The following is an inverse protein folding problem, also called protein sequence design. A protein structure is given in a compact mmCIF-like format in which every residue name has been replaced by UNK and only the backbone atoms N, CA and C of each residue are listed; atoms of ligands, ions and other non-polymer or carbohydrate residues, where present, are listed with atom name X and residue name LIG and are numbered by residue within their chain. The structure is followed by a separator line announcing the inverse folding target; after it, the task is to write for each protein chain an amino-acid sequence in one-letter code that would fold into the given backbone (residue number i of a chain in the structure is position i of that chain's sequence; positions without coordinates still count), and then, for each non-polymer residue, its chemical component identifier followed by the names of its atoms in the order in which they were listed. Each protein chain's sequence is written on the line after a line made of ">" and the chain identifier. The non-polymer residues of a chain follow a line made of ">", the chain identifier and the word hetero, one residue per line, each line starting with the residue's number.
data_IF_015603268033
#
_entry.id   IF_015603268033
#
_cell.length_a   1.000
_cell.length_b   1.000
_cell.length_c   1.000
_cell.angle_alpha   90.00
_cell.angle_beta   90.00
_cell.angle_gamma   90.00
#
_symmetry.space_group_name_H-M   'P 1'
#
loop_
_entity.id
_entity.type
_entity.pdbx_description
1 polymer ?
#
# COMPACT_ATOMS: atom_id res chain seq x y z
N UNK A 1 -22.19 6.66 8.57
CA UNK A 1 -21.23 7.67 7.58
C UNK A 1 -19.77 6.61 7.01
N UNK A 2 -19.84 6.84 5.92
CA UNK A 2 -18.81 6.37 5.12
C UNK A 2 -17.15 6.81 5.11
N UNK A 3 -16.58 6.49 5.41
CA UNK A 3 -14.90 7.41 5.33
C UNK A 3 -14.70 6.41 4.16
N UNK A 4 -13.75 7.27 3.25
CA UNK A 4 -12.71 7.10 2.58
C UNK A 4 -11.75 5.65 2.77
N UNK A 5 -11.72 4.56 1.40
CA UNK A 5 -11.08 3.54 1.33
C UNK A 5 -10.52 2.81 0.70
N UNK A 6 -9.55 4.08 0.13
CA UNK A 6 -8.35 4.32 -1.03
C UNK A 6 -7.33 3.60 -0.34
N UNK A 7 -6.49 2.72 -0.06
CA UNK A 7 -4.89 2.40 0.36
C UNK A 7 -4.08 3.21 -0.61
N UNK A 8 -3.66 4.62 0.07
CA UNK A 8 -2.83 5.48 -0.74
C UNK A 8 -1.34 5.56 0.59
N UNK A 9 -0.67 4.91 0.23
CA UNK A 9 0.56 5.19 1.29
C UNK A 9 1.11 7.02 1.76
N UNK A 10 0.66 7.74 0.95
CA UNK A 10 0.76 9.31 0.60
C UNK A 10 -0.15 9.65 2.27
N UNK A 11 -1.30 9.77 2.45
CA UNK A 11 -2.09 10.07 3.12
C UNK A 11 -1.58 9.37 4.72
N UNK A 12 -0.38 10.65 5.48
CA UNK A 12 -0.73 10.65 7.16
C UNK A 12 -0.12 9.47 7.08
N UNK A 13 1.22 9.17 6.78
CA UNK A 13 2.21 7.63 7.29
C UNK A 13 3.40 7.84 6.43
N UNK A 14 3.22 7.23 5.63
CA UNK A 14 4.75 6.29 4.78
C UNK A 14 5.39 7.19 4.48
N UNK A 15 5.15 8.19 3.56
CA UNK A 15 5.87 9.46 3.14
C UNK A 15 6.03 10.75 3.68
N UNK A 16 4.84 10.95 4.82
CA UNK A 16 5.31 12.61 5.14
C UNK A 16 6.13 12.26 6.37
N UNK A 17 6.44 11.25 7.31
CA UNK A 17 7.03 11.06 8.39
C UNK A 17 8.32 10.33 8.24
N UNK A 18 9.80 10.71 8.91
CA UNK A 18 10.68 9.65 9.30
C UNK A 18 10.42 9.04 10.79
N UNK A 19 9.09 8.84 11.62
CA UNK A 19 8.77 8.58 13.05
C UNK A 19 7.84 7.39 12.91
N UNK A 20 7.99 6.53 14.69
CA UNK A 20 7.54 5.67 14.50
C UNK A 20 5.64 5.85 14.29
N UNK A 21 4.99 6.72 14.33
CA UNK A 21 4.05 6.96 13.55
C UNK A 21 3.90 7.29 12.00
N UNK A 22 5.13 6.93 11.28
CA UNK A 22 5.00 6.75 10.22
C UNK A 22 4.73 5.33 9.51
N UNK A 23 4.62 4.42 10.38
CA UNK A 23 4.43 2.66 9.93
C UNK A 23 2.78 2.96 10.86
N UNK A 24 2.10 3.98 11.10
CA UNK A 24 0.66 3.73 11.31
C UNK A 24 -0.45 3.28 10.18
N UNK A 25 -1.01 2.17 10.65
CA UNK A 25 -1.58 1.11 9.91
C UNK A 25 -1.09 0.09 9.70
N UNK A 26 0.69 0.55 9.45
CA UNK A 26 1.48 -0.95 9.11
C UNK A 26 1.60 -1.54 10.36
N UNK A 27 1.97 -2.92 9.70
CA UNK A 27 2.07 -4.19 10.84
C UNK A 27 3.36 -4.99 10.30
N UNK A 28 4.03 -5.75 10.80
CA UNK A 28 4.78 -6.97 10.40
C UNK A 28 3.77 -8.17 10.53
N UNK A 29 3.98 -9.06 9.31
CA UNK A 29 3.67 -10.27 9.54
C UNK A 29 4.76 -11.67 10.01
N UNK A 30 4.17 -12.01 10.56
CA UNK A 30 4.86 -13.42 11.57
C UNK A 30 6.27 -12.96 11.90
N UNK A 31 7.63 -13.60 11.39
CA UNK A 31 8.61 -12.66 12.24
C UNK A 31 9.52 -11.45 11.05
N UNK A 32 8.55 -11.19 10.26
CA UNK A 32 9.60 -9.94 9.29
C UNK A 32 9.69 -8.48 10.41
N UNK A 33 10.93 -8.06 10.33
CA UNK A 33 10.63 -6.84 10.99
C UNK A 33 10.73 -5.43 9.75
N UNK A 34 10.28 -4.49 10.28
CA UNK A 34 9.65 -3.79 9.54
C UNK A 34 10.38 -2.14 10.22
N UNK A 35 10.83 -1.05 9.10
CA UNK A 35 11.04 -0.16 9.52
C UNK A 35 10.87 0.92 8.05
N UNK A 36 10.47 2.52 8.33
CA UNK A 36 10.62 3.18 7.56
C UNK A 36 11.83 4.04 7.02
N UNK A 37 12.44 3.79 5.86
CA UNK A 37 13.92 4.60 5.95
C UNK A 37 14.16 6.30 4.68
N UNK A 38 14.83 6.37 4.90
CA UNK A 38 15.10 7.24 3.72
C UNK A 38 15.94 6.19 2.61
N UNK A 39 15.22 5.97 1.32
CA UNK A 39 16.18 4.66 0.76
C UNK A 39 17.02 5.50 -0.22
N UNK A 40 18.23 5.42 -0.23
CA UNK A 40 18.90 5.50 -1.49
C UNK A 40 19.69 4.46 -2.69
N UNK A 41 19.15 4.32 -3.61
CA UNK A 41 17.81 5.49 -4.52
C UNK A 41 16.71 5.40 -4.32
N UNK A 42 15.71 6.52 -4.09
CA UNK A 42 14.68 6.68 -3.74
C UNK A 42 13.65 5.94 -4.94
N UNK A 43 12.41 6.05 -4.77
CA UNK A 43 11.82 5.98 -6.06
C UNK A 43 11.50 7.12 -6.85
N UNK A 44 11.38 8.53 -6.43
CA UNK A 44 11.45 9.80 -6.75
C UNK A 44 11.37 10.94 -6.03
N UNK A 45 11.85 11.87 -5.99
CA UNK A 45 11.75 13.33 -5.34
C UNK A 45 10.71 13.56 -4.29
N UNK A 46 9.48 13.04 -4.80
CA UNK A 46 8.34 13.42 -4.08
C UNK A 46 7.52 12.10 -2.97
N UNK A 47 8.78 10.45 -3.19
CA UNK A 47 8.90 9.60 -2.69
C UNK A 47 10.37 9.32 -1.65
N UNK A 48 10.82 10.07 -0.61
CA UNK A 48 11.79 9.82 -0.15
C UNK A 48 12.06 8.86 0.62
N UNK A 49 10.94 8.45 0.99
CA UNK A 49 10.75 6.99 2.27
C UNK A 49 10.51 5.68 1.37
N UNK A 50 10.82 5.22 1.97
CA UNK A 50 10.54 3.15 1.50
C UNK A 50 10.10 2.64 2.84
N UNK A 51 9.59 1.47 2.82
CA UNK A 51 9.32 0.52 4.14
C UNK A 51 10.57 -0.52 3.62
N UNK A 52 11.24 -0.61 4.87
CA UNK A 52 12.49 -1.49 4.92
C UNK A 52 12.04 -2.79 5.66
N UNK A 53 11.84 -3.87 4.82
CA UNK A 53 11.26 -5.59 5.13
C UNK A 53 12.65 -6.50 5.61
N UNK A 54 12.85 -6.91 6.52
CA UNK A 54 13.98 -7.83 6.74
C UNK A 54 13.19 -8.93 6.72
N UNK A 55 13.85 -10.29 6.18
CA UNK A 55 13.27 -11.64 6.92
C UNK A 55 14.23 -12.73 7.55
N UNK A 56 14.48 -12.49 8.93
CA UNK A 56 14.95 -13.02 9.27
C UNK A 56 15.58 -14.36 9.09
N UNK A 57 17.24 -14.59 9.37
CA UNK A 57 17.48 -16.16 9.02
C UNK A 57 16.75 -17.31 10.18
N UNK A 58 16.36 -18.62 9.11
CA UNK A 58 15.41 -19.16 9.89
C UNK A 58 13.65 -19.18 10.10
N UNK A 59 13.41 -17.68 9.47
CA UNK A 59 11.79 -18.01 8.98
C UNK A 59 11.28 -18.68 8.57
N UNK A 60 10.13 -19.40 8.60
CA UNK A 60 9.31 -20.46 7.96
C UNK A 60 7.94 -19.50 8.02
N UNK A 61 7.50 -20.09 6.70
CA UNK A 61 5.90 -19.98 6.42
C UNK A 61 5.78 -18.27 5.48
N UNK A 62 5.12 -17.74 5.48
CA UNK A 62 4.33 -16.67 4.41
C UNK A 62 5.03 -15.32 5.55
N UNK A 63 5.81 -14.26 5.43
CA UNK A 63 6.36 -13.78 6.40
C UNK A 63 6.42 -12.24 5.64
N UNK A 64 6.44 -11.03 6.08
CA UNK A 64 5.93 -9.74 5.32
C UNK A 64 5.31 -8.71 6.23
N UNK A 65 4.95 -8.06 5.35
CA UNK A 65 3.97 -6.51 5.58
C UNK A 65 2.58 -6.84 5.96
N UNK A 66 1.63 -6.44 6.97
CA UNK A 66 0.21 -5.79 6.58
C UNK A 66 0.32 -4.43 6.40
N UNK A 67 -1.04 -3.96 5.71
CA UNK A 67 -1.82 -2.86 6.04
C UNK A 67 -3.08 -3.08 6.71
N UNK A 68 -3.38 -2.10 7.29
CA UNK A 68 -5.39 -2.21 8.36
C UNK A 68 -6.00 -1.42 7.66
N UNK A 69 -5.63 -0.55 6.37
CA UNK A 69 -5.90 0.73 6.34
C UNK A 69 -6.91 1.65 7.32
N UNK A 70 -7.44 2.13 6.81
CA UNK A 70 -8.34 3.13 7.79
C UNK A 70 -9.73 2.74 8.85
N UNK A 71 -9.14 2.40 9.67
CA UNK A 71 -9.95 1.40 10.28
C UNK A 71 -10.61 -0.16 9.64
N UNK A 72 -10.09 -0.67 9.16
CA UNK A 72 -10.15 -1.85 8.27
C UNK A 72 -10.42 -1.95 6.37
N UNK A 73 -10.31 -2.67 5.63
CA UNK A 73 -10.48 -2.86 4.49
C UNK A 73 -12.47 -3.37 4.32
N UNK A 74 -12.86 -3.09 3.47
CA UNK A 74 -14.28 -3.23 2.97
C UNK A 74 -13.98 -4.20 1.81
N UNK A 75 -13.99 -5.48 2.21
CA UNK A 75 -13.50 -6.50 1.18
C UNK A 75 -14.94 -7.26 0.25
N UNK A 76 -15.44 -7.59 -1.28
CA UNK A 76 -16.53 -7.86 -1.68
C UNK A 76 -16.01 -9.03 -2.42
N UNK A 77 -16.83 -9.91 -2.36
CA UNK A 77 -16.28 -11.24 -3.25
C UNK A 77 -16.60 -10.84 -4.77
N UNK A 78 -17.63 -10.04 -5.18
CA UNK A 78 -18.01 -9.77 -6.27
C UNK A 78 -17.05 -8.45 -7.15
N UNK A 79 -16.17 -8.11 -6.44
CA UNK A 79 -15.52 -7.25 -6.62
C UNK A 79 -13.53 -7.82 -7.16
N UNK A 80 -13.11 -7.28 -8.61
CA UNK A 80 -11.62 -7.66 -8.30
C UNK A 80 -10.74 -6.40 -7.82
N UNK A 81 -10.16 -6.45 -7.24
CA UNK A 81 -9.19 -5.26 -6.57
C UNK A 81 -7.84 -5.04 -7.17
N UNK A 82 -7.50 -3.86 -7.48
CA UNK A 82 -5.77 -3.63 -8.18
C UNK A 82 -5.08 -3.47 -7.28
N UNK A 83 -3.90 -4.18 -6.93
CA UNK A 83 -3.00 -4.09 -5.74
C UNK A 83 -1.68 -3.55 -6.47
N UNK A 84 -0.84 -2.15 -6.38
CA UNK A 84 0.40 -2.36 -7.07
C UNK A 84 1.46 -2.01 -5.69
N UNK A 85 2.75 -2.07 -6.48
CA UNK A 85 3.30 -1.94 -5.11
C UNK A 85 5.29 -1.87 -5.90
N UNK A 86 5.54 -0.77 -5.84
CA UNK A 86 7.16 -0.71 -6.30
C UNK A 86 8.09 -1.53 -5.10
N UNK A 87 9.31 -2.58 -5.74
CA UNK A 87 10.16 -3.36 -4.62
C UNK A 87 11.49 -2.94 -5.42
N UNK A 88 12.45 -3.18 -4.66
CA UNK A 88 14.03 -3.43 -4.95
C UNK A 88 14.57 -4.20 -3.63
N UNK A 89 15.40 -4.81 -4.17
CA UNK A 89 16.45 -5.84 -3.20
C UNK A 89 17.45 -4.33 -2.78
N UNK A 90 18.04 -4.08 -1.86
CA UNK A 90 19.31 -3.68 -1.49
C UNK A 90 20.12 -3.15 -2.20
N UNK A 91 21.14 -4.99 -2.19
CA UNK A 91 21.85 -5.65 -2.66
C UNK A 91 21.51 -6.84 -3.69
N UNK A 92 21.65 -7.25 -4.56
CA UNK A 92 21.93 -8.03 -5.32
C UNK A 92 21.82 -9.07 -4.98
N UNK A 93 20.49 -10.02 -4.90
CA UNK A 93 20.84 -12.17 -4.69
C UNK A 93 20.67 -13.06 -5.24
N UNK A 94 20.79 -14.19 -5.42
CA UNK A 94 20.27 -15.16 -6.03
C UNK A 94 18.72 -15.67 -6.27
N UNK A 95 18.51 -14.83 -5.43
CA UNK A 95 17.08 -15.05 -4.94
C UNK A 95 16.12 -14.78 -6.35
N UNK A 96 14.81 -16.22 -6.66
CA UNK A 96 13.98 -15.97 -7.42
C UNK A 96 12.64 -16.64 -6.96
N UNK A 97 11.35 -15.83 -6.78
CA UNK A 97 10.92 -16.08 -5.39
C UNK A 97 9.36 -15.39 -6.08
N UNK A 98 8.37 -15.22 -5.33
CA UNK A 98 7.22 -14.91 -5.50
C UNK A 98 6.98 -14.14 -4.03
N UNK A 99 6.37 -12.68 -4.42
CA UNK A 99 5.47 -11.52 -3.48
C UNK A 99 3.91 -11.89 -3.25
N UNK A 100 3.15 -12.25 -2.45
CA UNK A 100 2.19 -12.81 -2.30
C UNK A 100 1.17 -11.67 -1.89
N UNK A 101 0.38 -11.18 -2.76
CA UNK A 101 -0.54 -9.67 -2.49
C UNK A 101 -1.48 -10.38 -2.05
N UNK A 102 -2.29 -10.62 -1.12
CA UNK A 102 -3.24 -10.67 -0.79
C UNK A 102 -4.27 -9.66 0.46
N UNK A 103 -5.72 -10.20 0.57
CA UNK A 103 -7.00 -9.77 1.58
C UNK A 103 -6.60 -10.25 2.62
N UNK A 104 -7.06 -10.47 3.56
CA UNK A 104 -6.98 -11.10 5.06
C UNK A 104 -7.87 -10.57 5.85
N UNK A 105 -8.60 -11.43 6.41
CA UNK A 105 -9.45 -10.82 7.90
C UNK A 105 -8.66 -11.04 8.53
N UNK A 106 -9.81 -10.34 10.02
CA UNK A 106 -8.69 -10.02 10.83
C UNK A 106 -8.46 -11.28 12.13
N UNK A 107 -9.15 -12.43 11.65
CA UNK A 107 -8.52 -13.67 12.15
C UNK A 107 -7.57 -14.39 11.57
N UNK A 108 -7.17 -13.79 10.77
CA UNK A 108 -6.13 -14.50 9.46
C UNK A 108 -6.27 -15.33 8.50
N UNK A 109 -7.65 -15.37 8.26
CA UNK A 109 -8.22 -15.73 7.02
C UNK A 109 -7.59 -15.28 6.08
N UNK A 110 -7.10 -15.89 4.62
CA UNK A 110 -7.09 -15.07 3.07
C UNK A 110 -7.70 -15.16 2.56
N UNK A 111 -8.45 -14.33 1.87
CA UNK A 111 -9.77 -13.73 1.21
C UNK A 111 -9.20 -14.40 -0.40
N UNK A 112 -8.20 -13.73 -0.43
CA UNK A 112 -7.88 -13.88 -2.04
C UNK A 112 -6.20 -13.59 -1.90
N UNK A 113 -5.77 -14.78 -2.53
CA UNK A 113 -4.01 -14.11 -2.68
C UNK A 113 -3.78 -14.33 -4.31
N UNK A 114 -3.10 -13.24 -4.81
CA UNK A 114 -1.92 -13.36 -5.74
C UNK A 114 -0.27 -13.06 -6.01
N UNK A 115 -0.21 -14.06 -6.52
CA UNK A 115 1.37 -13.80 -6.28
C UNK A 115 2.23 -13.55 -7.64
N UNK A 116 2.71 -12.79 -7.22
CA UNK A 116 3.65 -11.92 -8.37
C UNK A 116 5.23 -12.35 -8.18
N UNK A 117 6.00 -12.27 -9.57
CA UNK A 117 7.12 -13.21 -9.42
C UNK A 117 8.68 -11.53 -9.11
N UNK A 118 8.93 -11.93 -8.14
CA UNK A 118 9.82 -11.19 -8.00
C UNK A 118 11.18 -11.89 -7.69
N UNK A 119 12.60 -11.09 -8.03
CA UNK A 119 13.84 -11.35 -8.63
C UNK A 119 15.13 -11.06 -7.36
N UNK A 120 15.83 -11.63 -6.84
CA UNK A 120 16.66 -10.71 -6.28
C UNK A 120 17.92 -9.94 -7.13
N UNK A 121 17.65 -10.10 -8.03
CA UNK A 121 18.61 -9.28 -9.01
C UNK A 121 18.35 -7.96 -9.23
N UNK A 122 16.75 -7.62 -8.67
CA UNK A 122 16.14 -6.15 -9.25
C UNK A 122 16.93 -5.15 -7.83
N UNK A 123 17.59 -4.44 -8.53
CA UNK A 123 18.32 -3.58 -7.59
C UNK A 123 17.61 -2.16 -7.88
N UNK A 124 17.07 -1.94 -8.89
CA UNK A 124 16.54 -0.65 -9.06
C UNK A 124 14.75 -0.95 -8.66
N UNK A 125 14.37 0.25 -8.43
CA UNK A 125 12.42 0.37 -8.04
C UNK A 125 12.19 -0.05 -9.25
N UNK A 126 10.92 -1.07 -8.93
CA UNK A 126 10.18 -1.63 -10.05
C UNK A 126 9.18 -1.79 -9.64
N UNK A 127 7.81 -1.89 -10.48
CA UNK A 127 6.76 -1.71 -9.95
C UNK A 127 6.62 -2.83 -10.33
N UNK A 128 5.13 -3.54 -9.27
CA UNK A 128 4.48 -4.70 -9.91
C UNK A 128 2.91 -4.46 -9.29
N UNK A 129 2.15 -5.41 -10.14
CA UNK A 129 0.70 -5.27 -10.00
C UNK A 129 0.32 -6.47 -9.53
N UNK A 130 -0.78 -6.72 -8.95
CA UNK A 130 -1.69 -8.09 -8.72
C UNK A 130 -3.35 -7.93 -8.72
N UNK A 131 -3.73 -8.79 -9.18
CA UNK A 131 -5.42 -8.52 -9.59
C UNK A 131 -5.71 -9.48 -8.73
N UNK A 132 -6.36 -8.76 -7.64
CA UNK A 132 -6.95 -9.89 -5.87
C UNK A 132 -8.29 -9.57 -6.15
N UNK A 133 -9.02 -11.24 -6.37
CA UNK A 133 -10.60 -11.46 -6.58
C UNK A 133 -10.50 -12.18 -5.02
N UNK A 134 -11.54 -12.07 -4.16
CA UNK A 134 -12.16 -12.14 -2.79
C UNK A 134 -12.49 -13.50 -3.06
N UNK A 135 -12.79 -14.70 -2.18
CA UNK A 135 -13.20 -16.04 -2.10
C UNK A 135 -15.22 -15.72 -1.48
N UNK A 136 -14.44 -14.50 -0.17
CA UNK A 136 -15.76 -14.20 0.14
C UNK A 136 -16.01 -12.63 0.69
N UNK A 137 -17.09 -12.08 1.60
CA UNK A 137 -17.53 -10.81 2.07
C UNK A 137 -17.42 -10.71 3.34
N UNK A 138 -16.34 -11.02 4.37
CA UNK A 138 -16.36 -11.25 5.92
C UNK A 138 -16.49 -9.43 6.26
N UNK A 139 -16.93 -9.55 7.57
CA UNK A 139 -17.26 -7.86 8.02
C UNK A 139 -15.75 -7.14 8.02
N UNK A 140 -15.85 -5.95 8.89
CA UNK A 140 -15.22 -4.74 8.33
C UNK A 140 -13.60 -4.70 8.55
N UNK A 141 -13.38 -5.55 9.39
CA UNK A 141 -11.59 -5.59 9.88
C UNK A 141 -11.20 -6.32 9.16
N UNK A 142 -10.41 -5.87 7.96
CA UNK A 142 -9.54 -6.92 7.12
C UNK A 142 -8.35 -6.13 6.31
N UNK A 143 -7.43 -6.72 6.25
CA UNK A 143 -5.90 -6.08 5.58
C UNK A 143 -5.62 -6.59 4.76
N UNK A 144 -4.71 -5.54 3.87
CA UNK A 144 -3.60 -5.92 3.07
C UNK A 144 -2.53 -6.12 3.23
N UNK A 145 -1.75 -7.57 2.69
CA UNK A 145 -0.74 -8.06 2.88
C UNK A 145 -0.10 -8.61 1.94
N UNK A 146 1.39 -8.08 2.30
CA UNK A 146 2.21 -8.64 1.09
C UNK A 146 3.35 -9.03 1.70
N UNK A 147 3.17 -10.37 1.40
CA UNK A 147 4.30 -11.51 2.07
C UNK A 147 4.97 -11.96 0.92
N UNK A 148 6.22 -12.87 1.49
CA UNK A 148 7.18 -13.64 0.61
C UNK A 148 7.20 -14.99 1.91
N UNK A 149 7.45 -16.07 0.74
CA UNK A 149 8.23 -17.13 1.41
C UNK A 149 9.39 -17.33 2.06
N UNK A 150 9.26 -17.34 3.48
CA UNK A 150 10.10 -16.94 4.64
C UNK A 150 11.46 -17.69 4.50
N UNK A 151 10.97 -19.55 4.19
CA UNK A 151 12.39 -19.69 3.74
C UNK A 151 13.17 -19.70 2.87
N UNK A 152 12.81 -19.79 1.56
CA UNK A 152 13.28 -18.69 0.31
C UNK A 152 13.84 -17.78 0.60
N UNK A 153 13.54 -16.48 1.41
CA UNK A 153 13.59 -15.41 1.59
C UNK A 153 14.33 -15.26 2.95
N UNK A 154 15.21 -16.08 3.85
CA UNK A 154 15.95 -16.05 4.98
C UNK A 154 16.68 -15.52 4.39
N UNK A 155 17.20 -14.40 5.69
CA UNK A 155 18.09 -13.67 6.11
C UNK A 155 17.83 -12.09 4.73
N UNK A 156 16.86 -12.32 3.52
CA UNK A 156 16.61 -10.89 2.44
C UNK A 156 15.89 -9.68 3.87
N UNK A 157 16.50 -9.02 2.71
CA UNK A 157 15.74 -7.54 3.13
C UNK A 157 15.46 -7.36 1.74
N UNK A 158 14.23 -6.08 1.46
CA UNK A 158 13.52 -5.95 0.41
C UNK A 158 12.85 -4.50 0.73
N UNK A 159 13.34 -3.70 0.08
CA UNK A 159 12.86 -2.63 0.51
C UNK A 159 11.56 -2.30 -0.29
N UNK A 160 10.32 -1.85 0.28
CA UNK A 160 8.78 -1.89 -1.02
C UNK A 160 8.69 -0.19 -0.37
N UNK A 161 7.70 0.20 -1.71
CA UNK A 161 7.45 1.89 -1.49
C UNK A 161 5.85 2.13 -3.10
N UNK A 162 5.31 3.14 -2.44
CA UNK A 162 4.29 3.20 -3.22
C UNK A 162 3.13 2.06 -3.48
N UNK A 163 2.84 1.68 -1.80
CA UNK A 163 1.75 0.56 -2.29
C UNK A 163 0.33 1.61 -2.54
N UNK A 164 -0.45 0.70 -3.40
CA UNK A 164 -1.84 1.13 -3.59
C UNK A 164 -2.80 -0.47 -3.76
N UNK A 165 -4.09 -0.05 -3.12
CA UNK A 165 -5.11 -1.02 -3.53
C UNK A 165 -6.39 -0.20 -3.71
N UNK A 166 -6.89 -0.28 -4.67
CA UNK A 166 -7.68 -0.14 -5.65
C UNK A 166 -9.43 -1.18 -5.66
N UNK A 167 -10.20 -0.94 -5.15
CA UNK A 167 -11.21 -1.58 -5.70
C UNK A 167 -11.97 -1.02 -6.75
N UNK A 168 -13.06 -1.64 -7.46
CA UNK A 168 -13.31 -1.65 -8.98
C UNK A 168 -14.03 0.36 -9.02
N UNK A 169 -13.44 1.12 -9.82
CA UNK A 169 -13.44 2.53 -9.99
C UNK A 169 -14.73 2.80 -10.27
N UNK A 170 -15.02 4.13 -10.33
CA UNK A 170 -16.44 4.87 -10.86
C UNK A 170 -15.81 5.00 -12.49
N UNK A 171 -17.00 4.61 -13.42
CA UNK A 171 -16.21 4.16 -14.71
C UNK A 171 -15.07 4.05 -15.24
N UNK A 172 -15.10 2.73 -14.61
CA UNK A 172 -13.28 2.07 -14.46
C UNK A 172 -12.16 2.80 -14.87
N UNK A 173 -11.97 4.47 -14.32
CA UNK A 173 -10.84 5.20 -14.68
C UNK A 173 -9.97 4.59 -13.61
N UNK A 174 -8.75 4.25 -14.19
CA UNK A 174 -7.38 4.13 -13.51
C UNK A 174 -7.47 5.54 -12.43
N UNK A 175 -6.85 5.32 -11.16
CA UNK A 175 -6.97 5.83 -9.78
C UNK A 175 -8.28 6.44 -9.95
N UNK A 176 -9.12 6.29 -10.29
CA UNK A 176 -10.84 7.07 -9.87
C UNK A 176 -11.42 7.11 -9.22
N UNK A 177 -12.47 7.99 -8.51
CA UNK A 177 -13.36 7.83 -7.43
C UNK A 177 -13.89 6.27 -6.71
N UNK A 178 -14.38 6.42 -5.73
CA UNK A 178 -15.06 4.85 -5.45
C UNK A 178 -16.49 4.80 -5.96
N UNK A 179 -17.20 3.80 -6.58
CA UNK A 179 -18.36 3.73 -7.17
C UNK A 179 -19.43 3.84 -6.29
N UNK A 180 -19.22 3.65 -4.79
CA UNK A 180 -20.37 4.56 -3.89
C UNK A 180 -20.75 5.62 -3.63
N UNK A 181 -19.62 6.01 -3.43
CA UNK A 181 -19.64 8.16 -3.45
C UNK A 181 -19.85 8.65 -4.65
N UNK A 182 -19.31 8.00 -5.91
CA UNK A 182 -19.60 9.01 -6.82
C UNK A 182 -21.13 8.70 -7.05
N UNK A 183 -21.23 7.19 -7.35
CA UNK A 183 -22.93 7.45 -7.60
C UNK A 183 -24.02 7.85 -6.83
N UNK A 184 -23.79 7.97 -5.62
CA UNK A 184 -24.21 8.81 -4.49
C UNK A 184 -24.24 10.38 -4.60
N UNK A 185 -22.84 11.14 -4.80
CA UNK A 185 -23.03 12.14 -5.36
C UNK A 185 -23.63 12.67 -6.90
N UNK A 186 -22.94 11.82 -7.93
CA UNK A 186 -23.67 12.14 -9.29
C UNK A 186 -25.41 11.71 -9.38
N UNK A 187 -25.87 11.42 -8.59
CA UNK A 187 -27.34 10.98 -8.37
C UNK A 187 -28.65 12.45 -7.58
N UNK A 188 -27.30 12.64 -6.53
CA UNK A 188 -27.67 14.21 -6.29
C UNK A 188 -27.65 15.41 -7.62
N UNK A 189 -27.17 15.01 -8.63
CA UNK A 189 -27.59 16.05 -9.73
C UNK A 189 -26.74 17.31 -9.40
N UNK A 190 -25.56 17.45 -8.93
CA UNK A 190 -25.36 19.11 -8.40
C UNK A 190 -24.71 19.77 -10.00
N UNK A 191 -25.58 21.15 -9.35
CA UNK A 191 -25.31 21.88 -10.63
C UNK A 191 -23.64 22.14 -10.59
N UNK A 192 -22.61 22.21 -9.59
CA UNK A 192 -21.68 23.24 -9.56
C UNK A 192 -20.65 21.60 -8.18
N UNK A 193 -19.72 21.58 -8.56
CA UNK A 193 -19.00 20.92 -7.88
C UNK A 193 -17.51 21.98 -7.47
N UNK A 194 -17.05 22.10 -5.96
CA UNK A 194 -16.31 23.49 -6.19
C UNK A 194 -14.94 22.47 -5.69
N UNK A 195 -13.86 22.12 -6.24
CA UNK A 195 -12.71 21.37 -5.39
C UNK A 195 -11.66 22.35 -6.41
N UNK A 196 -10.21 22.31 -6.01
CA UNK A 196 -10.03 22.67 -4.55
C UNK A 196 -10.34 23.59 -3.98
N UNK A 197 -10.77 23.64 -2.38
CA UNK A 197 -11.24 24.76 -1.71
C UNK A 197 -11.19 24.79 -0.54
N UNK A 198 -11.46 26.18 0.14
CA UNK A 198 -11.50 26.12 1.66
C UNK A 198 -10.12 26.35 2.22
N UNK A 199 -10.11 25.84 3.80
CA UNK A 199 -8.65 25.94 4.33
C UNK A 199 -7.79 25.06 3.81
N UNK A 200 -8.26 24.13 3.14
CA UNK A 200 -6.85 23.04 2.57
C UNK A 200 -6.72 24.09 1.11
N UNK A 201 -6.72 25.46 0.77
CA UNK A 201 -6.14 26.11 -0.35
C UNK A 201 -5.17 27.34 0.64
N UNK A 202 -5.70 27.51 1.61
CA UNK A 202 -4.84 28.43 2.76
C UNK A 202 -3.72 27.78 3.38
N UNK A 203 -2.65 27.27 2.19
CA UNK A 203 -1.75 26.83 3.01
C UNK A 203 -0.80 27.81 3.96
N UNK A 204 -0.84 27.83 5.09
CA UNK A 204 0.17 28.86 6.39
C UNK A 204 1.16 28.74 5.65
N UNK A 205 1.89 28.88 4.51
CA UNK A 205 3.23 29.49 4.96
C UNK A 205 3.71 29.70 3.35
N UNK A 206 4.31 31.17 2.88
CA UNK A 206 4.59 31.96 1.76
C UNK A 206 6.18 31.81 2.30
N UNK A 207 6.92 31.20 1.43
CA UNK A 207 8.49 31.20 1.17
C UNK A 207 8.52 31.27 -0.20
N UNK A 208 9.30 32.58 -0.79
CA UNK A 208 10.18 33.24 -0.34
C UNK A 208 10.19 35.01 -0.66
N UNK A 209 9.71 35.77 0.34
CA UNK A 209 10.77 37.48 -0.07
C UNK A 209 11.39 37.60 0.82
N UNK A 210 12.65 37.60 0.59
CA UNK A 210 13.27 38.41 0.59
C UNK A 210 14.41 38.41 0.11
N UNK A 211 15.34 39.73 -0.33
CA UNK A 211 16.43 39.23 -1.36
C UNK A 211 17.95 39.21 -0.62
N UNK A 212 19.35 38.76 -1.19
CA UNK A 212 20.93 39.32 -0.97
C UNK A 212 21.29 37.90 -0.23
#
# INVERSE_FOLDING_TARGET
>A
MGHSQALQSGDGGLYGERSSAALNAWSAVNRAQISVIADNPRISNALPNALKVTIPSGTSGQSGVANSGYWGIKVNSAWTYTASFYYRFPAATSLRGGATASLQASNGQTLGPTTVAISGAQTTWTQVTAKITPTSSPSALNKFVVSVDGAATSGQTINFGLFSLFPPTFNNRANGMRQDITRTLAGMKPGIFRLPGGNNLDAKETEYATMF
#
